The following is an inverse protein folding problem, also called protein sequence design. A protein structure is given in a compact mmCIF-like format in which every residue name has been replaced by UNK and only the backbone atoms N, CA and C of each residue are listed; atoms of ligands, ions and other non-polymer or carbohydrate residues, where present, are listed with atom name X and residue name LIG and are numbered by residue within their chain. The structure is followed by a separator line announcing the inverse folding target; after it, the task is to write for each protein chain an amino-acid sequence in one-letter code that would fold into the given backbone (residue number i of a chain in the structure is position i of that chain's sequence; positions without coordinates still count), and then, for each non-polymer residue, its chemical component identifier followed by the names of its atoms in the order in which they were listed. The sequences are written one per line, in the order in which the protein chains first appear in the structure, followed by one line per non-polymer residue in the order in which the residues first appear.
data_IF_869731146426
#
_entry.id   IF_869731146426
#
_cell.length_a   1.000
_cell.length_b   1.000
_cell.length_c   1.000
_cell.angle_alpha   90.00
_cell.angle_beta   90.00
_cell.angle_gamma   90.00
#
_symmetry.space_group_name_H-M   'P 1'
#
loop_
_entity.id
_entity.type
_entity.pdbx_description
1 polymer ?
#
# COMPACT_ATOMS: atom_id res chain seq x y z
N UNK A 1 10.25 -2.12 -14.87
CA UNK A 1 11.16 -2.27 -13.62
C UNK A 1 12.03 -3.51 -13.68
N UNK A 2 11.87 -5.02 -13.31
CA UNK A 2 12.65 -6.19 -13.31
C UNK A 2 12.71 -6.49 -14.60
N UNK A 3 12.68 -5.97 -15.83
CA UNK A 3 13.51 -5.73 -17.21
C UNK A 3 14.75 -5.28 -16.82
N UNK A 4 15.09 -4.19 -16.17
CA UNK A 4 16.11 -3.70 -15.86
C UNK A 4 17.05 -4.33 -14.94
N UNK A 5 17.03 -5.10 -14.27
CA UNK A 5 17.88 -6.13 -14.15
C UNK A 5 18.09 -7.34 -15.11
N UNK A 6 19.46 -7.99 -15.24
CA UNK A 6 19.83 -9.19 -15.55
C UNK A 6 18.93 -9.94 -15.58
N UNK A 7 18.64 -10.72 -16.59
CA UNK A 7 17.84 -12.06 -16.26
C UNK A 7 18.72 -13.32 -15.13
N UNK A 8 19.55 -13.53 -15.28
CA UNK A 8 20.07 -14.46 -14.64
C UNK A 8 20.42 -13.74 -12.90
N UNK A 9 19.47 -12.72 -12.51
CA UNK A 9 19.59 -12.05 -11.17
C UNK A 9 17.76 -12.08 -11.15
N UNK A 10 16.95 -11.75 -12.12
CA UNK A 10 15.63 -11.14 -11.71
C UNK A 10 14.94 -12.58 -10.69
N UNK A 11 15.43 -13.42 -11.09
CA UNK A 11 14.47 -14.28 -10.01
C UNK A 11 14.91 -14.12 -8.33
N UNK A 12 15.86 -13.41 -8.39
CA UNK A 12 16.26 -12.98 -6.64
C UNK A 12 15.92 -12.03 -6.48
N UNK A 13 15.61 -11.01 -7.53
CA UNK A 13 15.11 -9.83 -7.08
C UNK A 13 13.79 -9.98 -6.03
N UNK A 14 13.58 -8.76 -5.31
CA UNK A 14 12.93 -8.59 -4.49
C UNK A 14 11.85 -7.24 -4.79
N UNK A 15 11.04 -7.28 -4.71
CA UNK A 15 9.61 -6.05 -4.38
C UNK A 15 9.63 -5.57 -3.14
N UNK A 16 9.48 -4.16 -3.16
CA UNK A 16 9.56 -3.58 -1.66
C UNK A 16 8.30 -2.01 -2.36
N UNK A 17 6.98 -2.52 -2.05
CA UNK A 17 6.16 -1.22 -2.36
C UNK A 17 5.93 -0.07 -1.44
N UNK A 18 5.29 0.87 -1.32
CA UNK A 18 6.14 1.75 -0.34
C UNK A 18 4.46 2.92 -0.10
N UNK A 19 4.48 3.02 0.73
CA UNK A 19 3.09 4.20 0.93
C UNK A 19 3.56 5.41 2.24
N UNK A 20 3.05 6.29 2.06
CA UNK A 20 3.08 7.14 3.71
C UNK A 20 2.77 6.58 4.73
N UNK A 21 4.20 6.69 5.70
CA UNK A 21 3.63 6.11 6.84
C UNK A 21 2.38 6.98 7.77
N UNK A 22 1.66 6.53 8.64
CA UNK A 22 1.14 7.45 9.68
C UNK A 22 0.97 6.69 11.49
N UNK A 23 0.75 7.54 12.38
CA UNK A 23 0.57 6.78 13.66
C UNK A 23 0.09 5.66 13.73
N UNK A 24 0.73 4.99 14.43
CA UNK A 24 -0.26 3.88 14.47
C UNK A 24 -1.61 3.36 15.12
N UNK A 25 -2.31 4.27 15.80
CA UNK A 25 -3.43 4.95 16.65
C UNK A 25 -4.17 5.60 15.39
N UNK A 26 -4.01 6.12 13.96
CA UNK A 26 -4.83 6.23 13.49
C UNK A 26 -4.73 4.71 12.27
N UNK A 27 -3.73 4.39 11.59
CA UNK A 27 -3.97 3.25 11.37
C UNK A 27 -4.40 2.13 11.99
N UNK A 28 -4.88 1.99 13.20
CA UNK A 28 -5.53 1.10 14.38
C UNK A 28 -6.88 1.23 14.00
N UNK A 29 -7.20 2.82 13.90
CA UNK A 29 -9.04 3.25 13.57
C UNK A 29 -9.11 3.32 12.34
N UNK A 30 -8.32 2.51 11.43
CA UNK A 30 -8.71 2.40 9.88
C UNK A 30 -8.58 1.51 8.86
N UNK A 31 -8.94 0.98 7.62
CA UNK A 31 -8.73 0.00 6.98
C UNK A 31 -7.52 0.50 6.26
N UNK A 32 -7.01 1.53 6.30
CA UNK A 32 -5.93 2.40 5.81
C UNK A 32 -4.78 0.86 5.16
N UNK A 33 -3.94 0.71 6.16
CA UNK A 33 -2.93 -0.91 6.46
C UNK A 33 -3.53 -2.06 5.35
N UNK A 34 -4.74 -2.60 5.34
CA UNK A 34 -5.32 -3.61 4.76
C UNK A 34 -5.20 -3.53 3.36
N UNK A 35 -5.77 -2.06 3.25
CA UNK A 35 -6.15 -1.95 1.24
C UNK A 35 -4.99 -1.48 0.79
N UNK A 36 -3.92 -1.07 1.42
CA UNK A 36 -2.42 -1.24 0.77
C UNK A 36 -1.57 -2.47 1.07
N UNK A 37 -1.87 -3.53 1.32
CA UNK A 37 -1.56 -5.10 1.62
C UNK A 37 -2.42 -5.48 0.64
N UNK A 38 -3.81 -5.43 0.24
CA UNK A 38 -5.12 -5.94 -0.65
C UNK A 38 -4.03 -5.35 -1.84
N UNK A 39 -3.99 -4.21 -2.52
CA UNK A 39 -3.47 -3.30 -3.40
C UNK A 39 -1.97 -4.23 -3.82
N UNK A 40 -0.65 -4.50 -2.92
CA UNK A 40 0.23 -4.89 -3.14
C UNK A 40 -0.09 -6.12 -3.76
N UNK A 41 -0.61 -7.29 -3.23
CA UNK A 41 -0.96 -8.38 -3.50
C UNK A 41 -1.78 -8.25 -4.95
N UNK A 42 -3.13 -7.79 -5.13
CA UNK A 42 -3.34 -7.60 -6.47
C UNK A 42 -2.47 -6.94 -7.89
N UNK A 43 -1.91 -5.91 -7.40
CA UNK A 43 -0.62 -5.41 -7.84
C UNK A 43 0.81 -7.05 -8.41
N UNK A 44 1.50 -7.46 -7.49
CA UNK A 44 1.95 -8.47 -7.33
C UNK A 44 1.39 -9.40 -8.47
N UNK A 45 0.24 -9.74 -8.33
CA UNK A 45 -0.04 -10.79 -8.62
C UNK A 45 -0.60 -10.41 -10.31
N UNK A 46 -0.66 -9.59 -10.59
CA UNK A 46 -1.59 -9.04 -11.92
C UNK A 46 0.15 -8.59 -12.82
N UNK A 47 0.96 -8.42 -12.34
CA UNK A 47 2.43 -8.57 -12.53
C UNK A 47 2.94 -9.74 -12.67
N UNK A 48 2.41 -10.98 -12.39
CA UNK A 48 2.67 -12.36 -12.28
C UNK A 48 4.18 -12.37 -11.26
N UNK A 49 4.34 -11.38 -10.34
CA UNK A 49 5.33 -11.85 -9.41
C UNK A 49 5.35 -12.49 -8.61
N UNK A 50 5.49 -13.72 -8.58
CA UNK A 50 5.53 -14.76 -7.46
C UNK A 50 6.50 -14.92 -6.33
N UNK A 51 7.30 -14.14 -6.16
CA UNK A 51 8.02 -14.04 -5.12
C UNK A 51 7.76 -13.20 -3.60
N UNK A 52 8.17 -13.59 -2.78
CA UNK A 52 8.14 -12.90 -1.60
C UNK A 52 8.02 -11.28 -1.90
N UNK A 53 7.13 -10.41 -0.98
CA UNK A 53 7.03 -8.63 -1.63
C UNK A 53 7.36 -8.58 -0.09
N UNK A 54 7.60 -7.05 0.21
CA UNK A 54 7.50 -6.37 1.86
C UNK A 54 6.49 -5.13 1.38
N UNK A 55 5.83 -4.19 2.10
CA UNK A 55 5.16 -3.28 2.16
C UNK A 55 6.32 -2.62 3.44
N UNK A 56 6.43 -1.59 3.43
CA UNK A 56 6.81 -0.77 4.34
C UNK A 56 7.01 0.94 4.00
N UNK A 57 7.23 1.49 4.26
CA UNK A 57 6.62 2.88 4.51
C UNK A 57 7.56 4.36 4.29
N UNK A 58 7.60 5.51 4.59
CA UNK A 58 8.17 6.32 4.48
C UNK A 58 7.57 8.02 4.82
N UNK A 59 8.61 8.79 4.89
CA UNK A 59 7.81 9.94 5.50
C UNK A 59 7.40 10.37 6.73
N UNK A 60 8.30 9.19 7.49
CA UNK A 60 7.41 8.87 9.09
C UNK A 60 8.43 10.72 9.48
N UNK A 61 7.02 11.35 10.35
CA UNK A 61 7.52 12.30 10.48
C UNK A 61 7.17 12.99 12.18
N UNK A 62 7.75 13.34 12.97
CA UNK A 62 7.76 13.67 14.53
C UNK A 62 8.25 12.83 15.13
N UNK A 63 7.89 13.46 16.92
CA UNK A 63 8.52 12.66 18.08
C UNK A 63 9.08 10.98 17.98
N UNK A 64 10.02 10.56 17.94
CA UNK A 64 10.71 9.36 18.41
C UNK A 64 9.79 8.60 19.19
N UNK A 65 9.26 9.19 20.00
CA UNK A 65 8.09 8.48 21.44
C UNK A 65 6.76 7.84 20.22
N UNK A 66 6.62 8.59 19.48
CA UNK A 66 5.44 8.38 19.00
C UNK A 66 5.56 7.03 17.82
N UNK A 67 4.34 6.16 17.86
CA UNK A 67 4.63 4.96 16.43
C UNK A 67 3.67 5.06 15.48
N UNK A 68 4.60 4.54 14.34
CA UNK A 68 4.78 4.57 13.20
C UNK A 68 4.12 3.28 12.66
N UNK A 69 3.79 3.46 11.30
CA UNK A 69 3.83 2.14 10.61
C UNK A 69 4.80 1.75 10.06
N UNK A 70 5.51 1.10 10.12
CA UNK A 70 6.47 -0.13 10.16
C UNK A 70 6.33 -1.28 9.21
N UNK A 71 7.60 -1.67 8.54
CA UNK A 71 9.28 -0.99 8.41
C UNK A 71 8.91 -0.01 8.12
N UNK A 72 10.28 1.27 8.26
CA UNK A 72 10.61 2.15 7.50
C UNK A 72 11.83 1.67 6.41
N UNK A 73 11.24 2.44 4.78
CA UNK A 73 11.82 1.80 3.57
C UNK A 73 13.74 1.59 3.80
N UNK A 74 14.07 2.96 4.74
CA UNK A 74 15.23 2.96 4.85
C UNK A 74 15.87 1.68 5.92
N UNK A 75 14.91 1.26 6.87
CA UNK A 75 14.91 0.05 7.63
C UNK A 75 15.06 -1.15 7.10
N UNK A 76 13.75 -1.44 6.33
CA UNK A 76 14.24 -2.20 5.12
C UNK A 76 15.22 -2.38 3.90
N UNK A 77 15.46 -1.73 3.74
CA UNK A 77 16.92 -1.83 2.71
C UNK A 77 18.05 -2.18 3.45
N UNK A 78 18.55 -1.78 5.07
CA UNK A 78 19.62 -2.24 5.96
C UNK A 78 19.46 -3.76 6.09
N UNK A 79 17.99 -4.18 6.40
CA UNK A 79 17.72 -5.50 6.73
C UNK A 79 17.67 -6.20 5.56
N UNK A 80 17.28 -5.98 4.07
CA UNK A 80 17.34 -6.80 2.91
C UNK A 80 19.10 -6.78 2.57
N UNK A 81 19.80 -6.25 2.82
CA UNK A 81 21.10 -6.05 2.47
C UNK A 81 22.03 -7.21 3.29
N UNK A 82 21.28 -7.08 4.47
CA UNK A 82 21.92 -7.92 5.82
C UNK A 82 21.45 -9.40 5.36
N UNK A 83 20.59 -9.41 4.63
CA UNK A 83 19.84 -11.09 4.15
C UNK A 83 20.78 -11.37 2.80
N UNK A 84 21.47 -10.59 2.27
CA UNK A 84 22.36 -10.62 1.22
C UNK A 84 21.58 -10.12 -0.07
N UNK A 85 20.62 -9.55 0.07
CA UNK A 85 19.89 -8.43 -1.11
C UNK A 85 21.05 -8.08 -2.00
N UNK A 86 20.38 -8.33 -3.61
CA UNK A 86 21.75 -7.46 -4.23
C UNK A 86 20.16 -6.59 -5.37
N UNK A 87 19.73 -7.22 -5.89
CA UNK A 87 18.85 -6.28 -6.55
C UNK A 87 17.36 -6.08 -5.77
N UNK A 88 16.89 -5.15 -5.66
CA UNK A 88 15.39 -4.44 -5.21
C UNK A 88 14.49 -3.20 -6.05
N UNK A 89 13.57 -3.62 -6.20
CA UNK A 89 12.56 -2.79 -7.06
C UNK A 89 11.53 -2.43 -6.07
N UNK A 90 11.43 -0.85 -6.22
CA UNK A 90 10.65 -0.38 -5.21
C UNK A 90 9.57 0.40 -5.77
N UNK A 91 8.54 0.19 -5.69
CA UNK A 91 7.24 0.20 -5.93
C UNK A 91 6.34 1.37 -5.28
N UNK A 92 6.17 2.84 -5.36
CA UNK A 92 5.38 3.73 -4.51
C UNK A 92 3.73 3.59 -4.86
N UNK A 93 3.18 2.18 -4.30
CA UNK A 93 1.81 1.57 -4.34
C UNK A 93 0.79 3.39 -3.53
N UNK A 94 1.52 3.58 -2.64
CA UNK A 94 0.33 4.90 -2.00
C UNK A 94 0.59 5.93 -2.65
N UNK A 95 0.89 6.38 -3.84
CA UNK A 95 0.51 7.30 -4.44
C UNK A 95 0.36 7.78 -5.96
N UNK A 96 -0.32 8.80 -6.57
CA UNK A 96 -0.51 8.67 -7.54
C UNK A 96 0.06 9.12 -8.75
N UNK A 97 0.89 10.25 -8.01
CA UNK A 97 1.66 10.81 -8.70
C UNK A 97 3.39 10.93 -8.40
N UNK A 98 4.71 11.53 -8.80
CA UNK A 98 5.59 11.44 -8.35
C UNK A 98 5.54 13.13 -7.86
N UNK A 99 6.08 13.11 -6.28
CA UNK A 99 6.06 14.48 -6.19
C UNK A 99 7.60 14.58 -5.29
N UNK A 100 7.81 16.20 -4.74
CA UNK A 100 8.68 16.03 -4.19
C UNK A 100 9.35 14.95 -2.66
N UNK A 101 8.52 14.40 -1.92
CA UNK A 101 8.67 13.80 -0.94
C UNK A 101 8.99 12.60 -1.27
N UNK A 102 8.10 11.73 -2.57
CA UNK A 102 8.54 10.72 -2.81
C UNK A 102 9.45 10.23 -3.62
N UNK A 103 10.10 11.51 -4.73
CA UNK A 103 11.49 11.92 -5.05
C UNK A 103 12.44 11.85 -4.58
N UNK A 104 12.77 12.68 -3.06
CA UNK A 104 13.46 12.92 -2.44
C UNK A 104 13.35 11.35 -1.46
N UNK A 105 12.62 10.83 -0.53
CA UNK A 105 12.53 9.50 0.28
C UNK A 105 13.07 8.47 -0.97
N UNK A 106 12.87 8.41 -1.80
CA UNK A 106 12.74 7.20 -2.86
C UNK A 106 14.37 7.18 -3.83
N UNK A 107 14.17 8.12 -4.39
CA UNK A 107 15.49 8.82 -5.68
C UNK A 107 16.65 9.31 -4.80
N UNK A 108 16.48 10.12 -3.67
CA UNK A 108 18.02 10.33 -2.70
C UNK A 108 17.78 9.88 -1.99
N UNK A 109 17.20 9.54 -0.52
CA UNK A 109 17.76 8.67 0.31
C UNK A 109 17.81 7.36 0.37
N UNK A 110 16.52 6.48 -0.03
CA UNK A 110 16.96 4.64 -0.21
C UNK A 110 18.13 4.91 -1.05
N UNK A 111 18.03 5.81 -2.47
CA UNK A 111 18.96 5.51 -3.65
C UNK A 111 20.37 5.57 -2.81
N UNK A 112 20.55 6.22 -2.12
CA UNK A 112 22.06 6.80 -1.37
C UNK A 112 22.61 6.29 -0.62
N UNK A 113 21.46 5.70 -0.20
CA UNK A 113 21.83 4.62 1.15
C UNK A 113 21.77 2.87 0.61
N UNK A 114 20.68 2.22 -0.66
CA UNK A 114 21.16 1.67 -1.64
C UNK A 114 22.65 1.51 -2.16
N UNK A 115 23.15 2.66 -2.74
CA UNK A 115 24.72 2.48 -3.32
C UNK A 115 25.55 2.29 -2.36
N UNK A 116 25.39 3.11 -1.41
CA UNK A 116 26.64 2.81 0.08
C UNK A 116 26.37 1.40 0.12
N UNK A 117 25.54 0.58 0.28
CA UNK A 117 24.94 -0.40 0.67
C UNK A 117 25.34 -2.09 -0.92
N UNK A 118 25.84 -1.36 -1.67
CA UNK A 118 25.94 -1.69 -3.24
C UNK A 118 24.67 -2.79 -3.41
N UNK A 119 23.55 -2.45 -2.80
CA UNK A 119 22.15 -2.82 -3.21
C UNK A 119 21.43 -2.23 -4.69
N UNK A 120 21.65 -2.53 -5.88
CA UNK A 120 20.80 -1.90 -7.34
C UNK A 120 19.38 -2.46 -6.45
N UNK A 121 18.94 -0.63 -5.99
CA UNK A 121 18.15 0.27 -6.26
C UNK A 121 17.09 0.27 -7.83
N UNK A 122 16.09 -0.33 -8.23
CA UNK A 122 15.24 0.45 -9.08
C UNK A 122 13.47 0.76 -9.15
N UNK A 123 13.60 1.91 -8.84
CA UNK A 123 12.19 2.85 -8.35
C UNK A 123 10.91 2.17 -9.80
N UNK A 124 10.12 1.76 -9.41
CA UNK A 124 9.18 2.00 -11.24
C UNK A 124 8.68 3.58 -10.84
N UNK A 125 7.78 3.97 -11.85
CA UNK A 125 7.05 5.26 -12.05
C UNK A 125 5.89 4.80 -10.77
N UNK A 126 5.00 5.78 -10.56
CA UNK A 126 3.93 5.79 -10.06
C UNK A 126 2.93 6.20 -11.55
N UNK A 127 1.43 6.27 -10.60
CA UNK A 127 0.62 5.99 -11.93
C UNK A 127 0.26 6.62 -12.81
N UNK A 128 0.65 8.15 -12.51
CA UNK A 128 1.04 9.37 -13.12
C UNK A 128 -0.24 9.49 -14.33
N UNK A 129 0.31 9.75 -15.48
CA UNK A 129 -0.47 10.48 -16.15
C UNK A 129 -0.86 9.27 -17.51
N UNK A 130 -0.65 7.82 -16.51
CA UNK A 130 -0.92 6.79 -17.88
C UNK A 130 -2.41 6.80 -18.02
N UNK A 131 -2.69 6.95 -19.18
CA UNK A 131 -4.09 6.77 -20.02
C UNK A 131 -5.26 5.63 -19.33
N UNK A 132 -4.66 4.19 -18.77
CA UNK A 132 -5.65 3.49 -18.09
C UNK A 132 -5.95 3.85 -16.68
N UNK A 133 -5.37 4.61 -16.47
CA UNK A 133 -5.84 5.65 -14.68
C UNK A 133 -6.76 6.97 -15.06
N UNK A 134 -6.25 7.34 -16.00
CA UNK A 134 -6.86 8.49 -16.69
C UNK A 134 -8.86 7.60 -16.73
N UNK A 135 -8.56 7.06 -17.24
CA UNK A 135 -9.81 6.34 -17.62
C UNK A 135 -10.65 6.06 -16.61
N UNK A 136 -9.95 4.73 -15.98
CA UNK A 136 -10.50 4.83 -14.64
C UNK A 136 -10.90 5.87 -13.57
N UNK A 137 -10.20 6.98 -13.64
CA UNK A 137 -10.94 7.93 -12.59
C UNK A 137 -12.21 8.29 -13.21
N UNK A 138 -12.58 8.41 -15.01
CA UNK A 138 -13.23 8.78 -15.49
C UNK A 138 -14.39 7.93 -14.98
N UNK A 139 -14.45 6.67 -14.96
CA UNK A 139 -15.35 5.44 -14.88
C UNK A 139 -16.06 5.22 -13.64
N UNK A 140 -14.88 5.84 -12.43
CA UNK A 140 -15.54 6.21 -10.75
C UNK A 140 -16.69 7.28 -10.89
N UNK A 141 -16.13 9.14 -11.87
CA UNK A 141 -16.92 9.36 -11.97
C UNK A 141 -18.58 8.79 -12.42
N UNK A 142 -18.34 8.37 -13.49
CA UNK A 142 -19.76 7.68 -14.46
C UNK A 142 -20.54 6.99 -13.49
N UNK A 143 -19.57 5.99 -12.79
CA UNK A 143 -20.30 5.00 -11.16
C UNK A 143 -21.18 5.93 -10.48
N UNK A 144 -20.44 7.17 -9.56
CA UNK A 144 -21.04 7.93 -8.66
C UNK A 144 -22.13 8.94 -9.65
N UNK A 145 -22.28 9.26 -10.68
CA UNK A 145 -23.62 10.10 -11.45
C UNK A 145 -24.38 9.66 -12.05
N UNK A 146 -24.23 7.83 -12.02
CA UNK A 146 -25.40 7.27 -12.80
C UNK A 146 -25.77 5.75 -11.97
N UNK A 147 -26.23 6.03 -10.88
CA UNK A 147 -26.45 4.91 -10.05
C UNK A 147 -26.99 3.16 -10.69
N UNK A 148 -27.28 2.98 -11.78
CA UNK A 148 -27.44 2.47 -12.53
C UNK A 148 -26.64 1.48 -12.71
N UNK A 149 -25.58 2.14 -13.22
CA UNK A 149 -23.95 1.70 -13.67
C UNK A 149 -23.24 0.65 -12.28
N UNK A 150 -22.92 -0.75 -13.20
CA UNK A 150 -22.18 -1.17 -12.25
C UNK A 150 -20.78 -0.63 -11.53
N UNK A 151 -20.71 -0.93 -9.97
CA UNK A 151 -19.62 -0.19 -9.57
C UNK A 151 -18.19 -1.43 -9.31
N UNK A 152 -17.45 -0.97 -9.88
CA UNK A 152 -16.41 -1.91 -10.22
C UNK A 152 -15.63 -1.91 -9.07
N UNK A 153 -14.62 -3.39 -8.57
CA UNK A 153 -14.11 -3.51 -7.35
C UNK A 153 -13.72 -4.48 -8.06
N UNK A 154 -11.98 -4.94 -7.27
CA UNK A 154 -11.02 -5.49 -7.38
C UNK A 154 -10.83 -6.12 -6.28
N UNK A 155 -10.26 -7.13 -5.42
CA UNK A 155 -9.90 -7.81 -4.32
C UNK A 155 -11.27 -8.27 -3.46
N UNK A 156 -10.99 -8.28 -2.21
CA UNK A 156 -11.79 -8.90 -0.83
C UNK A 156 -12.65 -7.75 -0.34
N UNK A 157 -12.37 -6.70 -0.18
CA UNK A 157 -13.08 -4.99 0.20
C UNK A 157 -14.57 -4.91 -0.83
N UNK A 158 -14.83 -5.73 -2.11
CA UNK A 158 -15.43 -4.69 -3.00
C UNK A 158 -15.77 -3.32 -3.15
N UNK A 159 -16.85 -3.16 -3.42
CA UNK A 159 -17.19 -1.50 -3.84
C UNK A 159 -17.16 -0.25 -2.72
N UNK A 160 -16.20 0.57 -2.32
CA UNK A 160 -16.56 1.25 -1.41
C UNK A 160 -17.61 2.17 -1.53
N UNK A 161 -18.36 2.70 -0.02
CA UNK A 161 -19.81 3.92 0.07
C UNK A 161 -19.35 4.86 -0.64
N UNK A 162 -20.41 5.55 -1.61
CA UNK A 162 -20.14 6.88 -1.82
C UNK A 162 -19.91 8.02 -0.81
N UNK A 163 -20.51 7.49 0.27
CA UNK A 163 -20.49 8.67 1.93
C UNK A 163 -20.13 7.78 2.72
N UNK A 164 -19.11 8.17 3.07
CA UNK A 164 -18.14 7.56 4.49
C UNK A 164 -19.19 7.64 5.52
N UNK A 165 -19.51 6.49 6.41
CA UNK A 165 -20.10 6.81 8.02
C UNK A 165 -19.56 7.06 8.65
N UNK A 166 -20.18 8.02 9.73
CA UNK A 166 -19.57 8.74 10.77
C UNK A 166 -18.10 7.94 11.09
N UNK A 167 -18.67 6.96 11.83
CA UNK A 167 -17.17 5.79 12.29
C UNK A 167 -16.21 4.94 11.33
N UNK A 168 -16.18 5.74 10.04
CA UNK A 168 -15.46 5.34 9.08
C UNK A 168 -13.80 5.00 9.08
N UNK A 169 -13.13 6.57 9.72
CA UNK A 169 -11.84 6.34 10.30
C UNK A 169 -12.01 7.15 11.40
N UNK A 170 -12.30 6.53 12.45
CA UNK A 170 -12.02 7.52 14.13
C UNK A 170 -10.50 7.86 14.08
N UNK A 171 -10.24 8.92 14.60
CA UNK A 171 -8.86 9.58 14.44
C UNK A 171 -8.37 8.88 16.00
N UNK A 172 -9.36 8.64 17.19
CA UNK A 172 -8.90 7.91 18.44
C UNK A 172 -9.56 6.68 18.43
N UNK A 173 -8.70 5.95 18.05
CA UNK A 173 -8.74 4.37 18.44
C UNK A 173 -8.38 4.13 20.14
N UNK A 174 -8.76 5.31 21.11
CA UNK A 174 -8.81 4.81 22.26
C UNK A 174 -9.70 3.71 22.82
N UNK A 175 -8.92 2.49 23.22
CA UNK A 175 -9.28 1.60 24.48
C UNK A 175 -10.39 0.85 23.95
N UNK A 176 -11.25 1.00 22.79
CA UNK A 176 -12.64 0.30 23.45
C UNK A 176 -12.88 -0.72 22.51
N UNK A 177 -12.54 -1.29 21.27
CA UNK A 177 -12.78 -1.68 20.41
C UNK A 177 -12.55 -3.92 20.58
N UNK A 178 -12.74 -4.01 21.63
CA UNK A 178 -12.56 -5.61 22.29
C UNK A 178 -14.53 -6.40 22.40
N UNK A 179 -15.32 -4.95 22.52
CA UNK A 179 -16.52 -5.74 22.53
C UNK A 179 -18.01 -5.72 21.45
N UNK A 180 -17.56 -5.38 20.69
CA UNK A 180 -18.94 -4.35 19.42
C UNK A 180 -19.00 -6.25 18.54
N UNK A 181 -18.45 -6.78 18.05
CA UNK A 181 -18.15 -8.25 17.01
C UNK A 181 -18.77 -9.28 17.43
N UNK A 182 -19.92 -9.24 18.38
CA UNK A 182 -20.22 -10.73 18.93
C UNK A 182 -21.75 -10.80 19.14
N UNK A 183 -22.84 -9.49 19.07
CA UNK A 183 -24.08 -9.90 18.35
C UNK A 183 -24.71 -9.37 17.07
N UNK A 184 -24.88 -9.92 16.29
CA UNK A 184 -25.15 -10.21 15.54
C UNK A 184 -25.48 -11.94 14.57
N UNK A 185 -26.02 -12.65 14.88
CA UNK A 185 -26.51 -13.87 14.36
C UNK A 185 -28.03 -13.70 13.98
N UNK A 186 -28.30 -13.58 12.49
CA UNK A 186 -30.04 -13.30 12.23
C UNK A 186 -30.80 -14.52 13.41
N UNK A 187 -31.55 -14.45 14.01
CA UNK A 187 -33.18 -15.00 14.49
C UNK A 187 -33.58 -15.52 13.23
N UNK A 188 -33.55 -16.78 12.67
CA UNK A 188 -34.38 -17.47 12.10
C UNK A 188 -35.51 -17.46 11.65
N UNK A 189 -36.05 -17.55 11.03
CA UNK A 189 -38.31 -17.08 10.73
C UNK A 189 -38.54 -18.84 10.59
N UNK A 190 -39.41 -18.95 11.05
CA UNK A 190 -40.54 -19.83 11.23
C UNK A 190 -40.52 -21.37 11.27
N UNK A 191 -41.00 -22.29 11.65
CA UNK A 191 -42.62 -22.09 11.70
C UNK A 191 -43.93 -23.05 12.82
N UNK A 192 -44.47 -23.02 13.32
CA UNK A 192 -45.91 -23.81 13.65
C UNK A 192 -47.44 -23.10 13.73
#
# INVERSE_FOLDING_TARGET
ALSQIPESRRAKARVVFTAHSIPQSMADGSDYAAQLLETCRLVAETAGYSAPWQLAYQSRSGPPSQPWLEPDILDYILSFKESKGEDLVVCPIGFLSDHMEVVYDLDTEAKNLSTTLGVNLIRTRTAGDHPRFIQMVQELIEERLDPSLPRQALGSFGPISDVCPEDCCPITASTNAKFARSQSAPVDMNPS
#
